data_IF_198157166631
#
_entry.id   IF_198157166631
#
_cell.length_a   1.000
_cell.length_b   1.000
_cell.length_c   1.000
_cell.angle_alpha   90.00
_cell.angle_beta   90.00
_cell.angle_gamma   90.00
#
_symmetry.space_group_name_H-M   'P 1'
#
loop_
_entity.id
_entity.type
_entity.pdbx_description
1 polymer ?
#
# COMPACT_ATOMS: atom_id res chain seq x y z
N UNK A 1 -6.54 14.25 10.61
CA UNK A 1 -5.18 13.16 10.70
C UNK A 1 -3.83 14.20 10.05
N UNK A 2 -2.77 13.72 10.72
CA UNK A 2 -1.59 14.67 11.10
C UNK A 2 -0.70 13.77 9.96
N UNK A 3 0.00 14.16 8.54
CA UNK A 3 0.76 13.18 7.87
C UNK A 3 2.54 13.69 8.12
N UNK A 4 2.91 12.56 8.56
CA UNK A 4 4.57 12.97 8.74
C UNK A 4 5.49 12.11 7.01
N UNK A 5 5.73 12.64 6.58
CA UNK A 5 6.65 12.08 5.04
C UNK A 5 7.88 11.79 5.36
N UNK A 6 8.20 10.98 4.70
CA UNK A 6 9.31 10.42 4.79
C UNK A 6 9.90 10.14 3.54
N UNK A 7 11.10 10.14 3.22
CA UNK A 7 11.44 9.49 2.08
C UNK A 7 12.76 8.28 2.42
N UNK A 8 12.45 7.01 1.71
CA UNK A 8 13.04 5.87 2.17
C UNK A 8 13.92 5.52 0.90
N UNK A 9 14.92 4.94 0.78
CA UNK A 9 15.50 4.56 0.05
C UNK A 9 15.60 3.33 0.05
N UNK A 10 15.84 2.72 1.25
CA UNK A 10 15.51 1.50 1.79
C UNK A 10 14.55 0.70 0.89
N UNK A 11 13.30 1.18 1.62
CA UNK A 11 11.85 1.23 1.23
C UNK A 11 12.00 0.98 -0.59
N UNK A 12 12.24 1.98 -0.79
CA UNK A 12 12.37 2.66 -2.48
C UNK A 12 12.77 0.67 -3.00
N UNK A 13 13.87 0.41 -3.01
CA UNK A 13 14.60 -1.06 -3.06
C UNK A 13 13.51 -2.36 -2.74
N UNK A 14 13.45 -2.52 -1.49
CA UNK A 14 12.00 -3.30 -1.30
C UNK A 14 10.76 -3.57 -1.70
N UNK A 15 10.06 -2.33 -2.33
CA UNK A 15 9.47 -1.97 -3.09
C UNK A 15 9.50 -2.61 -4.27
N UNK A 16 10.60 -1.90 -5.24
CA UNK A 16 10.85 -2.73 -6.12
C UNK A 16 10.85 -4.30 -6.19
N UNK A 17 11.49 -5.10 -5.62
CA UNK A 17 11.46 -6.32 -5.26
C UNK A 17 9.80 -6.76 -4.95
N UNK A 18 9.24 -6.28 -4.38
CA UNK A 18 8.21 -6.84 -4.01
C UNK A 18 7.39 -6.53 -4.88
N UNK A 19 7.24 -5.36 -6.05
CA UNK A 19 6.42 -5.45 -6.89
C UNK A 19 6.89 -6.34 -8.07
N UNK A 20 7.89 -6.89 -8.50
CA UNK A 20 8.67 -8.32 -8.84
C UNK A 20 7.93 -9.07 -8.44
N UNK A 21 8.08 -9.14 -7.53
CA UNK A 21 7.33 -10.66 -7.03
C UNK A 21 5.73 -10.79 -6.81
N UNK A 22 5.47 -9.63 -7.37
CA UNK A 22 4.10 -9.86 -7.42
C UNK A 22 3.71 -9.71 -8.77
N UNK A 23 4.87 -10.15 -9.94
CA UNK A 23 4.95 -10.21 -11.16
C UNK A 23 4.57 -8.64 -11.91
N UNK A 24 4.77 -7.79 -11.19
CA UNK A 24 4.23 -6.39 -12.09
C UNK A 24 5.80 -5.93 -13.06
N UNK A 25 5.54 -5.62 -13.93
CA UNK A 25 6.65 -4.85 -14.48
C UNK A 25 6.64 -3.63 -14.03
N UNK A 26 8.09 -3.93 -14.01
CA UNK A 26 8.72 -2.64 -13.96
C UNK A 26 8.99 -1.32 -14.84
N UNK A 27 8.79 -0.18 -14.92
CA UNK A 27 8.54 0.93 -15.85
C UNK A 27 10.14 1.47 -16.13
N UNK A 28 10.94 1.45 -15.33
CA UNK A 28 12.45 1.99 -15.39
C UNK A 28 13.29 0.76 -15.99
N UNK A 29 14.24 1.41 -17.17
CA UNK A 29 14.82 0.37 -18.44
C UNK A 29 15.90 -0.61 -17.03
N UNK A 30 15.95 -1.18 -17.30
CA UNK A 30 17.39 -2.28 -16.52
C UNK A 30 17.09 -2.86 -15.13
N UNK A 31 15.81 -2.09 -14.48
CA UNK A 31 16.17 -2.35 -13.04
C UNK A 31 15.35 -3.68 -13.20
N UNK A 32 14.23 -3.84 -13.76
CA UNK A 32 13.85 -5.75 -13.91
C UNK A 32 14.72 -6.89 -14.01
N UNK A 33 16.02 -6.45 -15.02
CA UNK A 33 17.03 -7.14 -15.19
C UNK A 33 18.43 -7.00 -13.93
N UNK A 34 18.52 -5.83 -13.32
CA UNK A 34 19.25 -6.21 -12.10
C UNK A 34 18.49 -6.79 -10.77
N UNK A 35 17.28 -6.66 -10.63
CA UNK A 35 16.44 -7.00 -9.25
C UNK A 35 16.31 -8.94 -10.01
N UNK A 36 16.08 -9.12 -11.25
CA UNK A 36 15.74 -10.01 -11.45
C UNK A 36 16.08 -11.76 -10.92
N UNK A 37 17.08 -11.88 -11.07
CA UNK A 37 17.72 -13.05 -10.49
C UNK A 37 17.96 -12.89 -8.83
N UNK A 38 17.66 -12.04 -8.13
CA UNK A 38 17.47 -11.75 -7.03
C UNK A 38 16.30 -12.33 -6.38
N UNK A 39 14.88 -12.12 -7.31
CA UNK A 39 13.86 -12.67 -7.39
C UNK A 39 13.91 -14.05 -8.08
N UNK A 40 14.30 -14.46 -8.39
CA UNK A 40 14.39 -15.80 -8.98
C UNK A 40 15.26 -16.39 -8.30
N UNK A 41 16.10 -16.42 -7.41
CA UNK A 41 16.78 -17.22 -6.61
C UNK A 41 16.35 -16.62 -4.87
N UNK A 42 15.43 -16.44 -4.68
CA UNK A 42 15.19 -16.02 -3.37
C UNK A 42 15.78 -17.10 -2.05
N UNK A 43 15.86 -16.33 -0.65
CA UNK A 43 16.12 -17.05 0.32
C UNK A 43 15.38 -18.17 0.43
N UNK A 44 15.82 -19.16 1.22
CA UNK A 44 14.88 -20.37 1.88
C UNK A 44 14.04 -20.35 2.30
N UNK A 45 13.84 -19.45 3.04
CA UNK A 45 12.17 -19.12 4.11
C UNK A 45 11.52 -17.93 3.23
N UNK A 46 11.53 -18.16 2.15
CA UNK A 46 10.78 -17.13 1.21
C UNK A 46 10.75 -17.83 -0.32
N UNK A 47 10.85 -18.89 -0.08
CA UNK A 47 10.63 -20.03 -1.66
C UNK A 47 9.41 -20.48 -1.49
N UNK A 48 8.45 -20.45 -0.54
CA UNK A 48 6.93 -20.53 -0.80
C UNK A 48 6.36 -19.52 -0.89
N UNK A 49 6.71 -18.09 -0.42
CA UNK A 49 5.72 -17.00 -0.73
C UNK A 49 6.59 -15.72 -0.41
N UNK A 50 7.46 -15.31 -1.76
CA UNK A 50 8.34 -14.18 -1.93
C UNK A 50 7.26 -13.08 -1.75
N UNK A 51 6.15 -12.54 -2.48
CA UNK A 51 5.34 -11.98 -2.43
C UNK A 51 5.20 -11.79 -0.46
N UNK A 52 4.15 -12.63 0.35
CA UNK A 52 3.74 -12.33 1.25
C UNK A 52 5.43 -11.75 2.52
N UNK A 53 6.38 -11.99 2.02
CA UNK A 53 7.43 -12.15 2.94
C UNK A 53 8.27 -10.47 2.65
N UNK A 54 8.38 -10.43 1.34
CA UNK A 54 8.82 -9.13 0.86
C UNK A 54 7.88 -7.42 1.04
N UNK A 55 6.43 -8.42 1.23
CA UNK A 55 5.63 -7.45 1.76
C UNK A 55 5.87 -6.82 3.59
N UNK A 56 6.26 -8.00 4.43
CA UNK A 56 6.85 -7.90 5.26
C UNK A 56 7.55 -6.87 5.54
N UNK A 57 9.07 -6.95 5.04
CA UNK A 57 10.25 -6.51 4.90
C UNK A 57 10.04 -4.75 4.49
N UNK A 58 9.04 -4.76 3.58
CA UNK A 58 9.18 -2.95 2.79
C UNK A 58 7.51 -2.36 3.99
N UNK A 59 7.45 -3.23 4.70
CA UNK A 59 5.92 -2.69 6.01
C UNK A 59 7.27 -2.22 7.49
N UNK A 60 8.56 -3.26 7.42
CA UNK A 60 9.08 -2.91 8.90
C UNK A 60 10.18 -1.60 8.10
N UNK A 61 10.51 -1.74 6.90
CA UNK A 61 11.83 -0.27 6.02
C UNK A 61 10.58 0.89 6.36
N UNK A 62 9.13 0.32 6.43
CA UNK A 62 8.36 1.72 6.15
C UNK A 62 8.36 2.55 7.45
N UNK A 63 8.01 1.99 8.07
CA UNK A 63 7.74 2.15 9.96
C UNK A 63 9.32 2.67 10.39
N UNK A 64 10.56 2.60 9.70
CA UNK A 64 11.69 3.22 9.94
C UNK A 64 12.99 2.15 10.83
N UNK A 65 12.49 0.83 10.39
CA UNK A 65 13.73 -0.18 10.64
C UNK A 65 14.68 0.09 9.46
N UNK A 66 15.77 0.77 10.33
CA UNK A 66 17.31 0.63 9.33
C UNK A 66 18.36 -0.56 9.36
N UNK A 67 18.15 -1.42 10.16
CA UNK A 67 18.93 -2.70 10.29
C UNK A 67 18.39 -3.74 9.40
N UNK A 68 19.11 -4.10 8.11
CA UNK A 68 18.62 -5.47 7.89
C UNK A 68 18.75 -6.57 8.56
N UNK A 69 19.75 -6.69 9.31
CA UNK A 69 19.07 -7.78 10.29
C UNK A 69 17.81 -7.79 11.05
N UNK A 70 17.39 -6.80 11.79
CA UNK A 70 16.34 -6.55 12.30
C UNK A 70 15.05 -6.47 11.52
N UNK A 71 14.96 -6.37 10.33
CA UNK A 71 14.31 -6.27 9.47
C UNK A 71 13.81 -7.55 8.64
N UNK A 72 15.17 -8.54 8.48
CA UNK A 72 14.92 -10.06 8.55
C UNK A 72 14.14 -10.54 9.85
N UNK A 73 14.67 -10.49 11.08
CA UNK A 73 14.47 -11.26 12.21
C UNK A 73 12.97 -10.69 12.25
N UNK A 74 12.08 -9.50 12.26
CA UNK A 74 10.63 -9.06 12.36
C UNK A 74 9.79 -9.48 10.96
N UNK A 75 10.36 -9.64 9.97
CA UNK A 75 9.68 -9.92 8.93
C UNK A 75 9.37 -11.90 9.22
N UNK A 76 10.60 -12.78 9.39
CA UNK A 76 10.29 -14.15 9.26
C UNK A 76 9.50 -14.42 10.80
N UNK A 77 9.83 -13.31 11.59
CA UNK A 77 8.99 -13.89 13.10
C UNK A 77 7.19 -13.35 12.48
N UNK A 78 6.91 -12.62 11.78
CA UNK A 78 5.78 -12.44 11.08
C UNK A 78 5.39 -13.28 10.15
N UNK A 79 6.22 -13.76 9.40
CA UNK A 79 5.91 -14.96 8.49
C UNK A 79 5.81 -16.33 9.29
N UNK A 80 6.32 -16.71 9.58
CA UNK A 80 7.03 -17.74 10.00
C UNK A 80 6.21 -17.97 11.77
N UNK A 81 6.17 -17.21 12.22
CA UNK A 81 6.04 -17.14 14.00
C UNK A 81 6.96 -17.27 14.85
N UNK A 82 7.44 -16.61 15.97
CA UNK A 82 8.49 -16.26 16.60
C UNK A 82 9.27 -17.26 17.08
N UNK A 83 8.78 -18.39 17.45
CA UNK A 83 8.83 -19.56 17.68
C UNK A 83 9.81 -20.93 16.60
N UNK A 84 9.75 -20.08 15.61
CA UNK A 84 9.98 -20.51 14.15
C UNK A 84 11.25 -20.12 13.76
N UNK A 85 12.07 -19.04 14.61
CA UNK A 85 13.00 -17.98 14.37
C UNK A 85 14.35 -18.85 14.12
N UNK A 86 14.80 -19.32 12.78
CA UNK A 86 16.72 -19.56 12.70
C UNK A 86 17.13 -18.47 12.68
N UNK A 87 18.89 -18.59 13.23
CA UNK A 87 19.69 -17.74 13.07
C UNK A 87 20.16 -17.90 11.45
N UNK A 88 20.19 -19.18 10.82
CA UNK A 88 20.52 -19.38 9.90
C UNK A 88 19.81 -18.43 9.08
N UNK A 89 18.35 -18.20 8.71
CA UNK A 89 17.56 -18.32 8.21
C UNK A 89 17.89 -16.11 8.11
N UNK A 90 17.55 -15.85 9.66
CA UNK A 90 17.49 -14.66 9.24
C UNK A 90 19.16 -14.27 8.43
N UNK A 91 19.92 -14.59 9.34
CA UNK A 91 21.48 -13.90 8.49
C UNK A 91 21.51 -14.25 7.05
N UNK A 92 20.51 -15.26 6.23
CA UNK A 92 20.79 -15.82 5.12
C UNK A 92 19.52 -14.08 4.12
N UNK A 93 18.57 -14.15 5.20
CA UNK A 93 17.65 -12.90 4.57
C UNK A 93 17.97 -11.86 4.70
N UNK A 94 19.02 -11.12 5.76
CA UNK A 94 19.87 -9.95 5.81
C UNK A 94 20.43 -9.64 5.13
N UNK A 95 21.21 -10.56 4.43
CA UNK A 95 22.74 -11.11 3.39
C UNK A 95 21.92 -10.64 2.14
N UNK A 96 20.11 -11.12 1.69
CA UNK A 96 19.57 -11.14 0.42
C UNK A 96 19.10 -9.39 0.56
N UNK A 97 18.14 -9.11 1.66
CA UNK A 97 18.03 -7.58 1.75
C UNK A 97 19.12 -6.46 1.60
N UNK A 98 20.73 -6.80 1.52
CA UNK A 98 22.03 -6.40 1.77
C UNK A 98 22.09 -6.09 -0.01
N UNK A 99 21.94 -7.28 -0.64
CA UNK A 99 21.88 -7.57 -2.24
C UNK A 99 20.92 -6.58 -3.02
N UNK A 100 19.68 -6.62 -2.79
CA UNK A 100 18.52 -5.91 -3.12
C UNK A 100 19.10 -4.66 -3.34
N UNK A 101 19.12 -4.34 -1.84
CA UNK A 101 19.82 -2.69 -1.59
C UNK A 101 20.99 -1.93 -2.66
N UNK A 102 22.22 -2.99 -2.71
CA UNK A 102 22.74 -3.17 -3.09
C UNK A 102 22.87 -2.75 -4.97
N UNK A 103 22.04 -3.81 -5.66
CA UNK A 103 21.53 -3.99 -6.59
C UNK A 103 20.67 -2.68 -7.30
N UNK A 104 20.10 -2.47 -6.53
CA UNK A 104 19.42 -1.38 -6.77
C UNK A 104 19.87 0.44 -6.55
N UNK A 105 20.89 0.15 -5.69
CA UNK A 105 21.37 1.57 -5.80
C UNK A 105 22.73 1.79 -6.86
N UNK A 106 23.21 0.41 -7.86
CA UNK A 106 24.48 0.06 -8.58
C UNK A 106 23.43 0.74 -9.81
N UNK A 107 22.05 0.15 -9.83
CA UNK A 107 21.16 0.37 -10.94
C UNK A 107 20.83 1.59 -11.07
N UNK A 108 20.57 2.28 -10.25
CA UNK A 108 20.59 3.75 -9.80
C UNK A 108 22.05 4.82 -9.99
N UNK A 109 22.32 4.38 -10.95
CA UNK A 109 23.94 5.14 -11.72
C UNK A 109 25.04 5.52 -10.18
N UNK A 110 25.00 4.05 -9.37
CA UNK A 110 25.79 4.07 -7.77
C UNK A 110 25.62 5.36 -6.72
N UNK A 111 24.32 5.95 -7.21
CA UNK A 111 24.17 6.68 -5.95
C UNK A 111 24.10 5.99 -4.75
N UNK A 112 24.21 7.11 -3.90
CA UNK A 112 24.37 6.63 -2.35
C UNK A 112 22.73 6.56 -2.05
N UNK A 113 22.40 6.21 -0.58
CA UNK A 113 21.20 6.16 0.08
C UNK A 113 20.52 7.13 -0.10
N UNK A 114 21.60 8.55 0.37
CA UNK A 114 21.22 9.38 1.44
C UNK A 114 20.45 10.15 -0.26
N UNK A 115 21.57 10.44 -1.61
CA UNK A 115 21.11 10.77 -2.88
C UNK A 115 19.75 10.61 -3.38
N UNK A 116 19.65 9.40 -3.23
CA UNK A 116 18.28 8.75 -3.78
C UNK A 116 17.30 9.14 -2.77
N UNK A 117 17.63 9.35 -1.38
CA UNK A 117 16.39 9.95 -0.53
C UNK A 117 16.22 11.45 -1.04
N UNK A 118 17.40 12.04 -1.33
CA UNK A 118 17.08 13.56 -1.50
C UNK A 118 16.43 13.89 -2.68
N UNK A 119 16.30 13.12 -3.80
CA UNK A 119 15.58 12.98 -4.70
C UNK A 119 14.42 12.46 -4.69
N UNK A 120 14.05 12.17 -3.75
CA UNK A 120 12.53 10.95 -3.38
C UNK A 120 11.80 12.26 -2.78
N UNK A 121 12.24 13.15 -1.68
CA UNK A 121 11.90 14.21 -1.19
C UNK A 121 11.71 15.11 -1.87
N UNK A 122 12.25 15.84 -3.15
CA UNK A 122 12.58 16.33 -4.35
C UNK A 122 10.71 16.14 -4.91
N UNK A 123 10.77 14.88 -4.93
CA UNK A 123 9.47 14.48 -6.04
C UNK A 123 8.50 14.47 -5.16
N UNK A 124 8.70 14.51 -3.35
CA UNK A 124 7.33 14.29 -2.87
C UNK A 124 6.87 15.82 -2.68
N UNK A 125 7.11 16.56 -3.50
CA UNK A 125 6.37 18.61 -3.01
C UNK A 125 4.87 18.44 -3.89
N UNK A 126 5.30 18.45 -4.74
CA UNK A 126 4.11 18.21 -5.39
C UNK A 126 2.70 17.04 -4.63
N UNK A 127 3.06 15.99 -4.45
CA UNK A 127 2.12 15.58 -3.59
C UNK A 127 1.22 16.26 -2.41
N UNK A 128 2.39 16.80 -1.24
CA UNK A 128 2.41 17.67 -0.89
C UNK A 128 1.19 18.78 -0.47
N UNK A 129 1.47 19.37 -1.71
CA UNK A 129 0.92 20.94 -2.03
C UNK A 129 -0.27 20.92 -2.45
N UNK A 130 -0.46 19.56 -3.22
CA UNK A 130 -1.95 18.98 -3.38
C UNK A 130 -2.70 18.47 -2.07
N UNK A 131 -2.08 17.72 -1.06
CA UNK A 131 -2.93 17.41 0.30
C UNK A 131 -2.95 18.08 0.66
N UNK A 132 -2.07 19.25 0.90
CA UNK A 132 -1.93 20.74 1.97
C UNK A 132 -3.62 21.69 1.46
N UNK A 133 -3.74 21.33 0.03
CA UNK A 133 -4.70 21.99 -0.58
C UNK A 133 -6.26 21.58 -0.34
N UNK A 134 -6.58 20.21 -0.41
CA UNK A 134 -7.62 19.10 -0.15
C UNK A 134 -7.93 17.83 0.36
N UNK A 135 -6.69 17.28 1.04
CA UNK A 135 -6.60 16.04 1.73
C UNK A 135 -7.12 16.48 3.30
N UNK A 136 -7.44 17.55 3.87
CA UNK A 136 -7.76 17.44 5.27
C UNK A 136 -9.47 17.68 5.27
N UNK A 137 -10.01 18.53 3.50
CA UNK A 137 -11.28 18.20 3.10
C UNK A 137 -11.71 16.96 3.09
N UNK A 138 -10.76 16.20 2.34
CA UNK A 138 -11.37 14.89 2.45
C UNK A 138 -11.48 13.63 3.09
N UNK A 139 -10.51 14.16 4.12
CA UNK A 139 -10.41 13.38 5.33
C UNK A 139 -11.64 13.73 6.70
N UNK A 140 -12.00 14.30 6.46
CA UNK A 140 -13.29 14.62 6.69
C UNK A 140 -14.16 14.45 6.10
N UNK A 141 -15.11 14.27 4.87
CA UNK A 141 -15.42 13.56 3.87
C UNK A 141 -15.40 11.97 4.50
N UNK A 142 -14.11 11.45 4.44
CA UNK A 142 -14.61 9.91 5.13
C UNK A 142 -15.06 10.03 6.19
N UNK A 143 -14.49 10.55 7.26
CA UNK A 143 -15.06 10.71 8.86
C UNK A 143 -16.87 10.51 8.52
N UNK A 144 -16.88 11.60 7.71
CA UNK A 144 -18.38 11.68 7.93
C UNK A 144 -19.48 10.49 7.20
N UNK A 145 -19.16 10.29 6.29
CA UNK A 145 -19.59 8.69 5.46
C UNK A 145 -18.66 7.63 5.76
N UNK A 146 -18.14 7.31 6.56
CA UNK A 146 -18.09 6.09 7.37
C UNK A 146 -18.43 6.60 9.04
N UNK A 147 -17.35 6.19 9.88
CA UNK A 147 -17.49 6.28 11.16
C UNK A 147 -15.89 7.21 11.44
N UNK A 148 -15.95 8.28 12.65
CA UNK A 148 -14.88 9.11 13.05
C UNK A 148 -13.76 8.42 13.45
N UNK A 149 -13.66 7.38 14.15
CA UNK A 149 -12.67 6.32 14.47
C UNK A 149 -12.25 6.02 13.84
N UNK A 150 -12.48 5.36 12.51
CA UNK A 150 -11.65 4.73 11.98
C UNK A 150 -10.64 5.46 10.74
N UNK A 151 -10.59 6.78 11.21
CA UNK A 151 -9.44 7.95 10.48
C UNK A 151 -8.07 7.78 11.52
N UNK A 152 -7.08 7.59 11.04
CA UNK A 152 -5.91 7.33 12.29
C UNK A 152 -5.99 8.65 12.09
N UNK A 153 -5.19 9.31 13.25
CA UNK A 153 -5.16 11.13 14.08
C UNK A 153 -3.96 10.88 13.29
N UNK A 154 -2.93 10.30 13.21
CA UNK A 154 -1.39 10.02 12.37
C UNK A 154 -0.97 9.07 11.59
N UNK A 155 -0.75 9.55 10.51
CA UNK A 155 -0.31 8.64 9.61
C UNK A 155 1.37 8.93 9.22
N UNK A 156 2.06 7.68 8.71
CA UNK A 156 3.61 8.12 8.21
C UNK A 156 3.27 7.49 6.93
N UNK A 157 3.61 8.77 5.65
CA UNK A 157 3.50 8.44 4.34
C UNK A 157 4.96 8.10 4.11
N UNK A 158 5.49 6.97 3.71
CA UNK A 158 6.95 6.55 2.98
C UNK A 158 7.02 6.43 1.73
N UNK A 159 7.44 7.71 1.12
CA UNK A 159 7.88 7.89 -0.22
C UNK A 159 8.93 7.15 -0.93
N UNK A 160 8.37 6.76 -1.88
CA UNK A 160 9.23 5.86 -2.95
C UNK A 160 9.54 5.95 -4.20
N UNK A 161 10.81 5.82 -4.66
CA UNK A 161 11.14 6.14 -6.16
C UNK A 161 9.76 5.27 -6.46
N UNK A 162 9.25 5.91 -7.75
CA UNK A 162 8.25 5.15 -9.02
C UNK A 162 9.50 4.14 -10.04
N UNK A 163 8.35 2.55 -9.56
CA UNK A 163 8.70 2.03 -10.22
C UNK A 163 8.12 1.07 -11.09
N UNK A 164 6.88 1.52 -10.63
CA UNK A 164 5.65 0.64 -11.62
C UNK A 164 4.78 1.88 -11.82
N UNK A 165 5.06 3.15 -11.85
CA UNK A 165 4.05 4.40 -12.62
C UNK A 165 2.81 4.41 -11.31
N UNK A 166 2.96 4.61 -10.18
CA UNK A 166 1.78 4.71 -9.03
C UNK A 166 1.07 3.23 -8.78
N UNK A 167 1.85 3.46 -7.57
CA UNK A 167 2.01 2.47 -6.95
C UNK A 167 1.98 2.65 -5.14
N UNK A 168 0.77 1.96 -4.66
CA UNK A 168 0.84 1.75 -2.71
C UNK A 168 0.32 1.16 -1.98
N UNK A 169 0.84 0.68 -0.54
CA UNK A 169 0.42 0.10 0.03
C UNK A 169 0.22 0.95 1.68
N UNK A 170 -0.91 0.27 2.19
CA UNK A 170 -0.94 0.84 3.42
C UNK A 170 -0.65 -0.73 4.13
N UNK A 171 0.21 -0.35 5.53
CA UNK A 171 0.94 -1.11 6.33
C UNK A 171 -0.35 -1.14 7.58
N UNK A 172 -1.38 -1.52 7.80
CA UNK A 172 -2.10 -1.30 8.96
C UNK A 172 -1.41 -1.61 10.18
N UNK A 173 -1.05 -2.13 10.47
CA UNK A 173 -0.52 -2.80 11.90
C UNK A 173 0.73 -1.60 12.30
N UNK A 174 0.86 -0.91 11.51
CA UNK A 174 2.33 -0.30 11.42
C UNK A 174 1.75 1.93 11.40
N UNK A 175 -0.04 2.04 11.17
CA UNK A 175 0.09 3.02 10.64
C UNK A 175 1.04 3.81 9.95
N UNK A 176 1.04 3.03 8.34
CA UNK A 176 2.25 3.40 7.70
C UNK A 176 1.42 3.47 5.81
N UNK A 177 1.11 4.31 5.73
CA UNK A 177 1.27 4.00 4.00
C UNK A 177 2.42 4.25 3.16
N UNK A 178 2.88 3.45 2.47
CA UNK A 178 4.08 3.28 1.43
C UNK A 178 3.49 3.94 0.29
N UNK A 179 3.89 4.61 -0.55
CA UNK A 179 3.41 5.35 -2.07
C UNK A 179 4.42 5.80 -3.23
N UNK A 180 4.48 5.80 -4.11
CA UNK A 180 5.72 5.70 -5.37
C UNK A 180 5.54 7.63 -5.42
N UNK A 181 6.64 8.35 -4.96
CA UNK A 181 6.88 9.65 -5.67
C UNK A 181 6.76 9.97 -6.70
N UNK A 182 5.36 10.00 -7.19
CA UNK A 182 5.23 10.84 -8.85
C UNK A 182 5.03 12.41 -9.22
N UNK A 183 5.77 12.62 -9.71
CA UNK A 183 5.72 14.40 -10.33
C UNK A 183 4.57 14.65 -10.78
N UNK A 184 3.22 13.61 -11.50
CA UNK A 184 2.39 13.86 -12.05
C UNK A 184 1.90 12.88 -11.88
N UNK A 185 0.27 13.31 -11.83
CA UNK A 185 -0.85 11.99 -11.87
C UNK A 185 -0.73 11.20 -12.72
N UNK A 186 -0.45 9.75 -12.48
CA UNK A 186 -0.85 9.01 -13.58
C UNK A 186 -1.92 8.91 -14.58
N UNK A 187 -3.22 9.13 -13.51
CA UNK A 187 -4.55 9.68 -14.26
C UNK A 187 -4.90 11.31 -13.63
N UNK A 188 -4.85 12.04 -14.46
CA UNK A 188 -6.05 13.55 -14.26
C UNK A 188 -7.15 13.03 -13.45
N UNK A 189 -7.97 11.95 -13.67
CA UNK A 189 -9.57 11.98 -13.46
C UNK A 189 -8.84 11.00 -11.41
N UNK A 190 -8.29 10.46 -11.37
CA UNK A 190 -7.88 9.98 -10.09
C UNK A 190 -6.33 10.42 -9.58
N UNK A 191 -6.28 11.53 -9.12
CA UNK A 191 -5.17 12.17 -8.53
C UNK A 191 -4.17 11.51 -7.59
N UNK A 192 -2.91 11.49 -7.50
CA UNK A 192 -2.26 10.42 -6.68
C UNK A 192 -2.50 11.02 -4.84
N UNK A 193 -3.20 12.29 -4.78
CA UNK A 193 -3.39 12.91 -3.39
C UNK A 193 -5.06 11.58 -3.66
N UNK A 194 -5.75 11.42 -3.98
CA UNK A 194 -7.43 10.77 -3.53
C UNK A 194 -6.44 8.81 -3.71
N UNK A 195 -5.74 8.87 -4.24
CA UNK A 195 -4.79 7.28 -4.17
C UNK A 195 -4.18 7.36 -2.73
N UNK A 196 -3.59 8.83 -1.84
CA UNK A 196 -3.07 8.81 -0.70
C UNK A 196 -4.29 8.62 0.53
N UNK A 197 -5.16 9.48 0.17
CA UNK A 197 -6.43 9.36 1.07
C UNK A 197 -6.93 8.28 1.55
N UNK A 198 -6.92 7.16 0.29
CA UNK A 198 -8.06 6.03 0.11
C UNK A 198 -6.84 4.53 1.12
N UNK A 199 -5.35 5.01 0.89
CA UNK A 199 -4.55 4.26 1.11
C UNK A 199 -4.60 4.47 3.13
N UNK A 200 -4.38 5.99 3.18
CA UNK A 200 -4.79 6.22 5.00
C UNK A 200 -5.68 5.91 5.49
N UNK A 201 -6.79 5.42 4.89
CA UNK A 201 -8.23 5.59 5.25
C UNK A 201 -8.65 4.13 6.00
N UNK A 202 -7.71 3.13 5.36
CA UNK A 202 -7.15 1.65 5.52
C UNK A 202 -7.19 1.05 7.03
N UNK A 203 -6.13 2.58 7.54
CA UNK A 203 -5.21 1.64 8.95
C UNK A 203 -5.36 1.79 10.15
N UNK A 204 -7.20 1.73 10.68
CA UNK A 204 -7.68 1.44 11.67
C UNK A 204 -8.24 0.33 11.54
N UNK A 205 -8.60 -0.54 9.81
CA UNK A 205 -9.30 -1.96 10.37
C UNK A 205 -8.38 -3.22 10.65
N UNK A 206 -7.38 -3.09 11.61
CA UNK A 206 -6.73 -3.70 12.24
C UNK A 206 -7.24 -3.60 13.34
N UNK A 207 -8.14 -2.49 14.27
CA UNK A 207 -8.72 -2.75 15.40
C UNK A 207 -9.75 -3.78 15.41
N UNK A 208 -9.93 -4.41 16.73
CA UNK A 208 -11.32 -5.17 17.13
C UNK A 208 -11.90 -5.78 16.78
N UNK A 209 -13.15 -4.19 16.75
CA UNK A 209 -13.85 -4.19 16.17
C UNK A 209 -14.14 -4.20 14.79
N UNK A 210 -13.58 -4.20 13.33
CA UNK A 210 -13.19 -4.54 12.46
C UNK A 210 -12.66 -6.40 12.09
N UNK A 211 -11.62 -6.28 12.52
CA UNK A 211 -10.69 -7.68 12.45
C UNK A 211 -11.05 -8.56 12.87
N UNK A 212 -11.64 -8.99 13.79
CA UNK A 212 -12.47 -9.74 14.42
C UNK A 212 -13.59 -10.36 13.79
N UNK A 213 -14.00 -9.96 12.73
CA UNK A 213 -14.92 -10.05 11.58
C UNK A 213 -14.68 -10.79 10.29
N UNK A 214 -12.70 -11.02 10.32
CA UNK A 214 -12.18 -10.76 8.88
C UNK A 214 -11.20 -11.75 8.58
N UNK A 215 -11.05 -12.66 8.00
CA UNK A 215 -9.44 -13.66 8.13
C UNK A 215 -8.01 -12.65 7.86
N UNK A 216 -7.25 -12.64 8.94
CA UNK A 216 -6.50 -12.02 8.88
C UNK A 216 -5.57 -11.61 7.62
N UNK A 217 -5.78 -12.88 6.26
CA UNK A 217 -5.35 -12.66 5.46
C UNK A 217 -5.65 -12.13 4.13
N UNK A 218 -6.80 -12.00 4.57
CA UNK A 218 -7.90 -11.55 3.67
C UNK A 218 -8.38 -9.58 4.05
N UNK A 219 -7.71 -9.31 5.27
CA UNK A 219 -8.20 -8.02 5.90
C UNK A 219 -7.68 -6.73 5.03
N UNK A 220 -6.33 -6.77 4.81
CA UNK A 220 -6.06 -5.87 4.08
C UNK A 220 -6.56 -5.40 2.29
N UNK A 221 -6.96 -6.39 1.76
CA UNK A 221 -7.88 -6.61 0.58
C UNK A 221 -9.14 -6.32 0.41
N UNK A 222 -9.88 -6.15 2.15
CA UNK A 222 -10.99 -6.20 2.06
C UNK A 222 -11.15 -4.49 3.22
N UNK A 223 -10.13 -3.92 3.12
CA UNK A 223 -10.11 -2.75 4.02
C UNK A 223 -9.85 -1.65 2.90
N UNK A 224 -9.14 -1.93 1.73
CA UNK A 224 -9.09 -1.78 0.13
C UNK A 224 -10.40 -1.48 -0.66
N UNK A 225 -11.10 -2.22 -0.52
CA UNK A 225 -11.91 -2.53 -1.59
C UNK A 225 -13.46 -1.54 -0.44
N UNK A 226 -13.72 -1.71 0.54
CA UNK A 226 -14.68 -1.23 1.78
C UNK A 226 -14.20 0.51 1.70
N UNK A 227 -12.97 0.76 1.31
CA UNK A 227 -12.77 2.43 1.43
C UNK A 227 -12.64 3.35 0.15
N UNK A 228 -12.78 2.16 -1.27
CA UNK A 228 -12.54 2.69 -2.13
C UNK A 228 -13.87 3.66 -2.51
N UNK A 229 -15.32 3.54 -2.61
CA UNK A 229 -16.53 3.81 -2.51
C UNK A 229 -16.59 5.32 -1.79
N UNK A 230 -16.10 5.06 -0.33
CA UNK A 230 -16.02 6.02 0.67
C UNK A 230 -15.15 7.24 0.32
N UNK A 231 -13.72 7.07 -0.47
CA UNK A 231 -12.80 7.38 -0.72
C UNK A 231 -12.73 8.53 -1.84
N UNK A 232 -13.51 8.02 -3.12
CA UNK A 232 -14.26 8.73 -4.61
C UNK A 232 -15.64 9.29 -4.25
N UNK A 233 -16.19 9.04 -3.23
CA UNK A 233 -17.50 10.06 -2.82
C UNK A 233 -16.67 11.17 -2.03
N UNK A 234 -15.82 11.31 -1.32
CA UNK A 234 -14.99 12.08 -0.36
C UNK A 234 -14.18 12.94 -1.04
N UNK A 235 -13.90 12.54 -2.03
CA UNK A 235 -13.05 13.33 -3.52
C UNK A 235 -13.86 14.10 -4.32
N UNK A 236 -14.67 13.89 -4.36
CA UNK A 236 -16.19 14.22 -4.95
C UNK A 236 -16.62 15.79 -4.18
N UNK A 237 -16.49 15.52 -3.66
CA UNK A 237 -17.24 16.46 -2.12
C UNK A 237 -15.95 17.55 -1.99
N UNK A 238 -15.03 17.08 -2.30
CA UNK A 238 -13.53 18.25 -2.73
C UNK A 238 -13.65 18.84 -3.79
N UNK A 239 -14.13 18.08 -4.71
CA UNK A 239 -13.65 18.90 -6.44
C UNK A 239 -12.65 18.06 -7.08
N UNK A 240 -12.05 16.91 -6.59
CA UNK A 240 -10.86 15.67 -7.03
C UNK A 240 -11.10 15.04 -7.53
N UNK A 241 -12.02 14.09 -7.74
CA UNK A 241 -12.07 12.94 -8.63
C UNK A 241 -13.79 13.12 -9.14
N UNK A 242 -14.34 12.69 -10.00
CA UNK A 242 -16.03 12.01 -9.50
C UNK A 242 -15.91 11.01 -9.07
N UNK A 243 -17.42 10.71 -8.50
CA UNK A 243 -18.00 9.22 -7.80
C UNK A 243 -18.67 8.41 -8.69
N UNK A 244 -18.45 7.45 -9.32
CA UNK A 244 -19.03 7.08 -10.41
C UNK A 244 -18.69 4.95 -10.46
N UNK A 245 -19.64 4.26 -10.81
CA UNK A 245 -19.08 2.93 -11.15
C UNK A 245 -18.07 2.81 -11.89
N UNK A 246 -17.82 4.03 -13.17
CA UNK A 246 -17.11 3.82 -13.69
C UNK A 246 -15.31 4.31 -13.46
N UNK A 247 -15.42 5.31 -12.52
CA UNK A 247 -13.99 5.87 -11.39
C UNK A 247 -13.99 4.80 -10.72
N UNK A 248 -14.91 3.98 -9.84
CA UNK A 248 -14.52 2.72 -9.30
C UNK A 248 -13.38 1.72 -10.28
N UNK A 249 -14.22 1.64 -11.07
CA UNK A 249 -13.81 0.16 -11.82
C UNK A 249 -12.12 0.92 -12.59
N UNK A 250 -12.20 2.07 -13.12
CA UNK A 250 -10.79 2.99 -13.29
C UNK A 250 -9.55 2.73 -11.94
N UNK A 251 -10.57 3.02 -10.89
CA UNK A 251 -9.38 2.67 -9.34
C UNK A 251 -9.06 1.35 -9.09
N UNK A 252 -9.96 0.45 -9.35
CA UNK A 252 -9.85 -0.81 -8.95
C UNK A 252 -8.46 -0.99 -10.17
N UNK A 253 -8.47 -1.28 -11.06
CA UNK A 253 -7.09 -1.57 -12.16
C UNK A 253 -6.22 -0.46 -11.86
N UNK A 254 -6.31 0.68 -12.28
CA UNK A 254 -4.87 1.76 -11.79
C UNK A 254 -4.29 1.12 -10.63
N UNK A 255 -5.28 1.15 -9.39
CA UNK A 255 -4.35 0.91 -8.16
C UNK A 255 -4.30 -0.48 -7.68
N UNK A 256 -4.78 -1.61 -8.46
CA UNK A 256 -4.08 -2.81 -8.83
C UNK A 256 -4.84 -3.66 -7.87
N UNK A 257 -6.19 -3.34 -7.33
CA UNK A 257 -6.87 -3.58 -6.47
C UNK A 257 -7.47 -5.24 -6.36
N UNK A 258 -8.25 -5.11 -7.92
CA UNK A 258 -8.71 -6.33 -8.48
C UNK A 258 -7.29 -6.56 -9.08
N UNK A 259 -7.42 -8.85 -8.88
CA UNK A 259 -6.53 -9.16 -9.78
C UNK A 259 -6.60 -9.65 -10.71
N UNK A 260 -7.86 -9.76 -11.37
CA UNK A 260 -7.77 -9.41 -13.21
C UNK A 260 -8.48 -8.20 -13.68
N UNK A 261 -8.01 -8.09 -14.87
CA UNK A 261 -8.91 -7.43 -15.65
C UNK A 261 -10.34 -7.90 -16.19
N UNK A 262 -10.90 -9.20 -15.98
CA UNK A 262 -11.88 -9.65 -15.81
C UNK A 262 -13.07 -9.21 -14.51
N UNK A 263 -12.34 -8.88 -13.29
CA UNK A 263 -12.75 -8.84 -12.30
C UNK A 263 -13.25 -7.55 -12.35
N UNK A 264 -12.87 -6.45 -12.89
CA UNK A 264 -12.76 -5.16 -12.12
C UNK A 264 -14.34 -4.59 -12.52
N UNK A 265 -14.69 -4.90 -13.75
CA UNK A 265 -16.36 -4.59 -13.66
C UNK A 265 -17.41 -5.24 -12.86
N UNK A 266 -17.78 -6.42 -12.50
CA UNK A 266 -18.32 -7.14 -11.78
C UNK A 266 -17.75 -6.40 -10.13
N UNK A 267 -17.01 -6.98 -9.84
CA UNK A 267 -16.43 -5.78 -8.49
C UNK A 267 -16.82 -4.13 -8.17
N UNK A 268 -16.76 -3.65 -9.54
CA UNK A 268 -17.13 -2.37 -9.38
C UNK A 268 -18.47 -2.03 -9.03
N UNK A 269 -18.94 -3.10 -9.59
CA UNK A 269 -20.63 -2.89 -9.63
C UNK A 269 -21.54 -3.67 -7.79
N UNK A 270 -20.44 -4.40 -7.73
CA UNK A 270 -20.46 -5.05 -6.38
C UNK A 270 -20.41 -4.21 -5.16
N UNK A 271 -19.47 -3.23 -5.44
CA UNK A 271 -18.95 -1.99 -4.75
C UNK A 271 -20.04 -0.91 -4.47
N UNK A 272 -20.21 -0.55 -5.28
CA UNK A 272 -21.50 0.25 -5.67
C UNK A 272 -22.79 -0.20 -4.73
N UNK A 273 -23.27 -1.03 -5.57
CA UNK A 273 -24.78 -2.05 -4.84
C UNK A 273 -24.48 -1.96 -2.80
N UNK A 274 -23.26 -2.34 -2.66
CA UNK A 274 -23.12 -2.78 -0.83
C UNK A 274 -22.92 -0.99 -0.74
N UNK A 275 -21.97 -0.36 -1.05
CA UNK A 275 -22.28 1.08 -0.95
C UNK A 275 -23.41 1.98 -0.62
N UNK A 276 -24.24 1.61 -1.48
CA UNK A 276 -25.67 2.04 -1.46
C UNK A 276 -26.59 1.66 -1.02
N UNK A 277 -26.13 0.43 0.10
CA UNK A 277 -27.11 -0.58 1.02
C UNK A 277 -26.32 0.01 2.46
N UNK A 278 -25.05 0.42 2.42
CA UNK A 278 -24.93 1.29 3.69
C UNK A 278 -24.98 2.37 3.81
N UNK A 279 -24.74 3.31 2.66
CA UNK A 279 -25.63 4.51 3.53
C UNK A 279 -27.05 4.66 3.42
N UNK A 280 -27.78 4.24 3.27
CA UNK A 280 -29.23 3.92 3.04
C UNK A 280 -29.61 3.45 4.43
N UNK A 281 -28.35 2.59 4.84
CA UNK A 281 -29.03 1.85 6.33
C UNK A 281 -28.41 2.78 7.66
N UNK A 282 -28.95 2.46 8.77
CA UNK A 282 -28.36 2.81 10.16
C UNK A 282 -26.72 1.82 10.29
N UNK A 283 -26.74 0.86 9.89
CA UNK A 283 -26.09 -0.04 9.98
C UNK A 283 -24.21 0.31 10.36
N UNK A 284 -23.97 -0.36 11.48
CA UNK A 284 -22.29 0.45 11.51
C UNK A 284 -21.73 -0.37 10.68
N UNK A 285 -20.44 0.56 10.52
CA UNK A 285 -19.60 0.05 9.20
C UNK A 285 -19.06 -1.85 9.67
N UNK A 286 -18.50 -1.69 10.73
CA UNK A 286 -18.06 -2.83 10.98
C UNK A 286 -19.16 -4.46 10.53
N UNK A 287 -20.20 -3.82 10.30
CA UNK A 287 -21.11 -5.59 10.24
C UNK A 287 -21.53 -4.90 8.54
N UNK A 288 -21.06 -3.84 8.02
CA UNK A 288 -21.18 -3.37 6.75
C UNK A 288 -19.91 -4.16 5.95
N UNK A 289 -18.87 -4.11 6.53
CA UNK A 289 -17.48 -4.95 6.40
C UNK A 289 -17.36 -6.60 6.16
N UNK A 290 -18.41 -7.01 7.32
CA UNK A 290 -18.31 -8.27 7.19
C UNK A 290 -19.43 -8.49 5.66
N UNK A 291 -20.29 -7.76 5.86
CA UNK A 291 -21.57 -8.00 4.77
C UNK A 291 -20.83 -8.23 3.18
N UNK A 292 -20.03 -7.33 3.00
CA UNK A 292 -18.66 -7.39 2.05
C UNK A 292 -18.05 -9.04 1.71
N UNK A 293 -17.12 -8.63 2.80
CA UNK A 293 -16.50 -10.17 2.66
C UNK A 293 -17.55 -11.55 2.49
N UNK A 294 -18.24 -11.25 3.38
CA UNK A 294 -19.22 -12.38 2.76
C UNK A 294 -20.04 -12.59 0.85
N UNK A 295 -20.05 -11.80 0.51
CA UNK A 295 -20.49 -11.19 -0.87
C UNK A 295 -19.34 -11.30 -1.90
N UNK A 296 -18.17 -11.39 -1.14
CA UNK A 296 -16.68 -11.57 -2.18
C UNK A 296 -16.62 -13.44 -1.89
N UNK A 297 -16.93 -14.16 -1.11
CA UNK A 297 -16.51 -15.71 -0.87
C UNK A 297 -17.50 -16.62 -1.81
N UNK A 298 -18.56 -16.01 -2.26
CA UNK A 298 -19.84 -16.72 -3.48
C UNK A 298 -19.09 -16.31 -4.37
#
# INVERSE_FOLDING_TARGET
MNLIWKASASASALHAVHALARGLALVPPGLAEALGPLVAGPPSAAQKDLPGLTAGLLQYAAAGCEQNRQLAEQALAKHGGRDKLDEADVSELADWVSRVEQAYFQWHRGQTGRQLADEIATRTVPMRDHWDARGPGMIRQIERLTEPWLVAERVEVVMVLPVVGGDGTAHLPANVVTIEALLANVDPQLPEVVRLAWLASQLQFDLPAIAEQIPPGRLPHIAALAMLPATLAAAEAVELAEYSTESLSSALQLWRVASTAAEVQPLAETLTQWWDSYQSSDMALAAAVASLEATLVE
#
